data_IF_659607867868
#
_entry.id   IF_659607867868
#
_cell.length_a   1.000
_cell.length_b   1.000
_cell.length_c   1.000
_cell.angle_alpha   90.00
_cell.angle_beta   90.00
_cell.angle_gamma   90.00
#
_symmetry.space_group_name_H-M   'P 1'
#
loop_
_entity.id
_entity.type
_entity.pdbx_description
1 polymer ?
#
# COMPACT_ATOMS: atom_id res chain seq x y z
N UNK A 1 13.69 -36.08 3.59
CA UNK A 1 12.87 -34.62 3.59
C UNK A 1 13.59 -33.74 2.38
N UNK A 2 12.47 -33.46 1.36
CA UNK A 2 13.55 -32.18 0.39
C UNK A 2 13.38 -30.71 0.72
N UNK A 3 14.53 -30.11 0.80
CA UNK A 3 14.09 -28.58 1.43
C UNK A 3 13.26 -28.10 0.34
N UNK A 4 12.42 -27.16 0.78
CA UNK A 4 11.74 -26.77 0.14
C UNK A 4 12.37 -25.42 -0.35
N UNK A 5 13.01 -25.06 -1.29
CA UNK A 5 13.23 -23.57 -1.68
C UNK A 5 12.96 -22.80 -1.44
N UNK A 6 12.93 -21.74 -1.49
CA UNK A 6 12.02 -20.21 -1.27
C UNK A 6 11.59 -20.01 -2.98
N UNK A 7 10.38 -20.25 -3.51
CA UNK A 7 10.13 -19.72 -4.71
C UNK A 7 9.83 -18.57 -5.43
N UNK A 8 9.64 -17.76 -4.65
CA UNK A 8 9.27 -15.88 -4.55
C UNK A 8 9.56 -15.42 -3.18
N UNK A 9 10.21 -14.17 -3.06
CA UNK A 9 10.14 -13.32 -1.84
C UNK A 9 9.30 -12.51 -1.83
N UNK A 10 8.09 -11.81 -1.05
CA UNK A 10 7.10 -11.41 -1.38
C UNK A 10 7.67 -10.20 0.17
N UNK A 11 7.76 -8.79 0.14
CA UNK A 11 8.15 -7.99 1.29
C UNK A 11 7.39 -6.68 1.60
N UNK A 12 6.88 -6.39 2.60
CA UNK A 12 6.75 -4.92 2.93
C UNK A 12 7.52 -3.81 2.43
N UNK A 13 7.39 -2.75 2.24
CA UNK A 13 8.38 -1.69 2.15
C UNK A 13 9.17 -0.85 3.57
N UNK A 14 8.04 0.08 3.85
CA UNK A 14 8.49 0.67 4.78
C UNK A 14 8.64 0.29 6.30
N UNK A 15 9.77 0.27 6.86
CA UNK A 15 9.59 -0.46 8.24
C UNK A 15 10.48 -1.95 7.67
N UNK A 16 10.44 -2.74 6.61
CA UNK A 16 10.84 -3.70 6.16
C UNK A 16 11.96 -3.96 5.50
N UNK A 17 11.89 -3.18 4.29
CA UNK A 17 12.97 -2.65 3.18
C UNK A 17 14.17 -1.72 3.34
N UNK A 18 12.85 -0.59 4.21
CA UNK A 18 13.32 0.80 4.70
C UNK A 18 13.34 0.59 6.31
N UNK A 19 14.57 1.19 6.51
CA UNK A 19 14.22 1.33 8.09
C UNK A 19 13.69 2.11 8.49
N UNK A 20 12.84 1.82 9.81
CA UNK A 20 11.41 2.63 10.15
C UNK A 20 11.90 3.96 10.49
N UNK A 21 13.40 4.84 11.19
CA UNK A 21 14.35 5.63 10.84
C UNK A 21 14.12 6.72 9.80
N UNK A 22 14.21 6.06 8.59
CA UNK A 22 14.26 6.72 7.29
C UNK A 22 12.78 6.92 6.94
N UNK A 23 11.79 6.69 7.12
CA UNK A 23 10.42 6.14 6.50
C UNK A 23 10.23 7.37 6.25
N UNK A 24 10.34 8.84 7.22
CA UNK A 24 9.80 9.77 7.19
C UNK A 24 10.03 10.80 6.85
N UNK A 25 11.62 10.55 6.55
CA UNK A 25 12.49 11.61 5.62
C UNK A 25 12.41 11.56 4.34
N UNK A 26 11.92 11.64 3.62
CA UNK A 26 11.35 11.55 2.15
C UNK A 26 12.55 11.79 1.42
N UNK A 27 13.86 12.33 2.33
CA UNK A 27 14.93 12.55 1.08
C UNK A 27 15.84 11.30 1.76
N UNK A 28 16.32 10.61 2.66
CA UNK A 28 16.43 9.33 3.05
C UNK A 28 15.23 8.36 3.22
N UNK A 29 14.28 8.42 3.06
CA UNK A 29 13.39 7.26 2.93
C UNK A 29 14.05 6.67 1.85
N UNK A 30 14.92 5.22 1.64
CA UNK A 30 15.59 4.49 0.74
C UNK A 30 15.87 3.44 0.96
N UNK A 31 15.86 2.19 0.24
CA UNK A 31 16.09 0.95 0.98
C UNK A 31 17.91 1.02 0.83
N UNK A 32 18.71 0.62 1.76
CA UNK A 32 20.05 0.73 1.84
C UNK A 32 20.83 -0.02 0.77
N UNK A 33 21.58 0.84 0.15
CA UNK A 33 22.10 -0.13 -0.95
C UNK A 33 22.95 -1.07 -0.93
N UNK A 34 23.56 -1.71 -0.13
CA UNK A 34 23.71 -3.46 0.04
C UNK A 34 22.54 -3.74 -0.18
N UNK A 35 21.72 -3.92 0.62
CA UNK A 35 20.36 -4.47 0.58
C UNK A 35 19.60 -4.54 -0.98
N UNK A 36 19.91 -3.11 -1.42
CA UNK A 36 18.91 -3.51 -3.04
C UNK A 36 20.27 -4.06 -4.24
N UNK A 37 21.50 -4.07 -3.69
CA UNK A 37 22.21 -5.01 -4.88
C UNK A 37 21.96 -6.18 -4.45
N UNK A 38 21.61 -6.56 -3.27
CA UNK A 38 21.37 -8.04 -3.13
C UNK A 38 19.63 -8.38 -3.49
N UNK A 39 19.04 -7.21 -3.05
CA UNK A 39 17.73 -8.16 -4.25
C UNK A 39 17.77 -7.71 -5.33
N UNK A 40 18.63 -7.12 -6.14
CA UNK A 40 18.98 -6.49 -7.46
C UNK A 40 19.27 -8.11 -7.88
N UNK A 41 20.47 -8.74 -7.39
CA UNK A 41 21.00 -10.39 -7.88
C UNK A 41 19.94 -11.05 -7.43
N UNK A 42 19.63 -11.41 -6.66
CA UNK A 42 18.39 -12.26 -6.01
C UNK A 42 16.92 -12.11 -7.54
N UNK A 43 16.95 -11.09 -7.41
CA UNK A 43 15.38 -10.80 -8.53
C UNK A 43 15.82 -11.49 -10.02
N UNK A 44 17.09 -11.72 -10.26
CA UNK A 44 17.24 -12.82 -11.57
C UNK A 44 17.39 -13.76 -11.31
N UNK A 45 17.15 -14.79 -10.24
CA UNK A 45 16.88 -15.93 -9.82
C UNK A 45 15.66 -16.17 -9.33
N UNK A 46 14.91 -15.18 -8.34
CA UNK A 46 13.54 -15.65 -8.47
C UNK A 46 13.10 -14.24 -8.06
N UNK A 47 11.13 -14.06 -8.33
CA UNK A 47 10.34 -13.30 -8.33
C UNK A 47 10.64 -12.18 -6.51
N UNK A 48 10.92 -11.45 -7.04
CA UNK A 48 10.62 -10.08 -5.89
C UNK A 48 9.56 -9.47 -5.55
N UNK A 49 8.83 -9.07 -5.04
CA UNK A 49 7.35 -8.37 -5.04
C UNK A 49 7.45 -7.51 -3.59
N UNK A 50 6.44 -6.63 -4.16
CA UNK A 50 6.35 -5.62 -2.78
C UNK A 50 5.07 -5.44 -2.77
N UNK A 51 4.51 -5.43 -1.44
CA UNK A 51 3.43 -5.67 -1.32
C UNK A 51 3.52 -4.14 -0.08
N UNK A 52 2.64 -3.11 -0.46
CA UNK A 52 2.64 -1.49 0.20
C UNK A 52 1.65 -1.12 0.41
N UNK A 53 1.12 0.08 1.29
CA UNK A 53 0.16 1.07 1.20
C UNK A 53 0.48 2.01 0.25
N UNK A 54 1.34 2.04 -0.08
CA UNK A 54 1.88 3.12 -1.21
C UNK A 54 1.75 2.69 -2.52
N UNK A 55 1.53 3.89 -3.27
CA UNK A 55 1.22 4.01 -4.54
C UNK A 55 2.39 3.28 -5.51
N UNK A 56 1.52 3.54 -6.88
CA UNK A 56 3.26 3.14 -7.58
C UNK A 56 4.03 3.71 -8.39
N UNK A 57 3.61 4.85 -8.12
CA UNK A 57 4.68 6.27 -8.50
C UNK A 57 6.10 5.98 -7.38
N UNK A 58 5.55 6.02 -6.07
CA UNK A 58 6.35 5.66 -5.30
C UNK A 58 6.92 4.43 -5.05
N UNK A 59 6.58 3.73 -5.59
CA UNK A 59 7.25 2.38 -5.40
C UNK A 59 8.49 1.86 -6.52
N UNK A 60 7.44 2.71 -8.38
CA UNK A 60 8.35 2.12 -8.73
C UNK A 60 9.66 2.90 -9.34
N UNK A 61 9.93 4.12 -8.41
CA UNK A 61 11.20 4.65 -8.28
C UNK A 61 12.05 3.77 -7.11
N UNK A 62 12.22 3.19 -6.46
CA UNK A 62 12.69 2.81 -5.12
C UNK A 62 12.56 1.06 -5.19
N UNK A 63 12.08 0.28 -5.92
CA UNK A 63 11.76 -1.30 -5.78
C UNK A 63 12.33 -1.45 -6.99
N UNK A 64 13.60 -1.12 -8.02
CA UNK A 64 13.96 -1.72 -9.36
C UNK A 64 14.33 -3.03 -9.59
N UNK A 65 14.05 -3.82 -8.28
CA UNK A 65 14.44 -4.99 -8.64
C UNK A 65 12.71 -6.12 -8.93
N UNK A 66 11.65 -4.83 -8.28
CA UNK A 66 10.73 -5.95 -8.10
C UNK A 66 9.51 -6.25 -9.23
N UNK A 67 9.59 -7.31 -9.23
CA UNK A 67 8.95 -8.12 -10.94
C UNK A 67 7.36 -7.84 -10.52
N UNK A 68 6.65 -7.27 -9.18
CA UNK A 68 5.52 -7.31 -9.20
C UNK A 68 5.32 -6.25 -7.58
N UNK A 69 4.28 -5.51 -8.21
CA UNK A 69 4.02 -3.83 -7.29
C UNK A 69 2.66 -3.99 -6.57
N UNK A 70 2.33 -4.12 -5.58
CA UNK A 70 1.27 -4.62 -5.00
C UNK A 70 1.41 -3.26 -4.53
N UNK A 71 -0.06 -2.12 -4.78
CA UNK A 71 -0.19 -0.79 -4.00
C UNK A 71 -1.50 -0.69 -3.45
N UNK A 72 -1.20 0.83 -2.44
CA UNK A 72 -2.36 0.79 -2.12
C UNK A 72 -2.91 -0.76 -1.35
N UNK A 73 -2.28 -1.16 -0.11
CA UNK A 73 -2.55 -2.52 0.08
C UNK A 73 -3.47 -3.62 -0.74
N UNK A 74 -2.86 -3.55 -2.13
CA UNK A 74 -3.86 -4.42 -3.28
C UNK A 74 -4.54 -3.81 -3.50
N UNK A 75 -5.23 -2.48 -3.95
CA UNK A 75 -6.14 -2.10 -4.81
C UNK A 75 -5.73 -1.92 -6.11
N UNK A 76 -4.42 -1.74 -6.43
CA UNK A 76 -3.90 -1.96 -8.18
C UNK A 76 -2.89 -3.28 -7.59
N UNK A 77 -2.30 -3.95 -8.67
CA UNK A 77 -1.28 -4.78 -8.37
C UNK A 77 -0.77 -4.74 -9.94
N UNK A 78 0.51 -4.45 -10.09
CA UNK A 78 1.24 -4.09 -11.17
C UNK A 78 2.49 -5.12 -11.64
N UNK A 79 2.31 -5.97 -12.66
CA UNK A 79 3.22 -6.40 -13.05
C UNK A 79 3.96 -6.06 -14.11
N UNK A 80 5.39 -5.87 -13.72
CA UNK A 80 6.80 -4.91 -14.50
C UNK A 80 7.38 -6.36 -16.00
N UNK A 81 7.92 -5.53 -16.65
CA UNK A 81 8.44 -6.66 -17.19
C UNK A 81 10.27 -6.79 -16.69
N UNK A 82 10.51 -8.22 -17.27
CA UNK A 82 11.75 -8.43 -16.41
C UNK A 82 12.97 -7.32 -16.36
N UNK A 83 13.81 -6.76 -14.68
CA UNK A 83 14.54 -6.31 -14.30
C UNK A 83 16.01 -5.73 -15.74
N UNK A 84 16.02 -6.98 -16.58
CA UNK A 84 17.45 -7.19 -17.60
C UNK A 84 16.77 -5.78 -18.74
N UNK A 85 15.65 -5.35 -18.79
CA UNK A 85 15.02 -5.12 -19.92
C UNK A 85 14.43 -3.20 -19.61
N UNK A 86 13.97 -2.29 -20.61
CA UNK A 86 13.40 -1.31 -19.91
C UNK A 86 12.30 -1.41 -19.04
N UNK A 87 12.36 -0.96 -17.92
CA UNK A 87 10.95 -1.38 -16.84
C UNK A 87 9.73 -1.04 -17.06
N UNK A 88 9.10 -1.60 -18.21
CA UNK A 88 7.62 -0.96 -18.40
C UNK A 88 6.76 -1.83 -17.71
N UNK A 89 5.52 -1.66 -17.67
CA UNK A 89 4.83 -2.49 -17.23
C UNK A 89 3.50 -3.20 -18.22
N UNK A 90 4.02 -4.60 -17.93
CA UNK A 90 3.02 -5.78 -18.62
C UNK A 90 1.79 -5.67 -18.85
N UNK A 91 1.31 -5.59 -17.31
CA UNK A 91 -0.30 -6.11 -16.63
C UNK A 91 -0.53 -5.08 -15.41
N UNK A 92 -1.34 -4.31 -15.34
CA UNK A 92 -2.24 -3.73 -14.19
C UNK A 92 -3.27 -4.57 -14.08
N UNK A 93 -3.85 -4.78 -12.85
CA UNK A 93 -4.78 -5.32 -12.05
C UNK A 93 -5.45 -4.57 -10.78
N UNK A 94 -6.64 -4.08 -11.19
CA UNK A 94 -6.99 -2.82 -10.30
C UNK A 94 -8.67 -4.43 -9.92
N UNK A 95 -8.31 -3.78 -8.50
CA UNK A 95 -9.45 -4.66 -7.86
C UNK A 95 -10.85 -4.27 -7.41
N UNK A 96 -11.17 -3.09 -8.20
CA UNK A 96 -12.18 -2.52 -8.15
C UNK A 96 -13.01 -2.00 -9.34
N UNK A 97 -13.96 -2.06 -9.73
CA UNK A 97 -14.94 -1.73 -10.99
C UNK A 97 -14.38 -0.66 -10.96
N UNK A 98 -14.75 0.33 -12.24
CA UNK A 98 -14.25 1.54 -13.41
C UNK A 98 -15.26 2.61 -12.21
N UNK A 99 -16.39 2.04 -12.66
CA UNK A 99 -17.58 3.07 -12.23
C UNK A 99 -17.41 3.33 -10.69
N UNK A 100 -16.86 2.17 -9.69
CA UNK A 100 -17.34 2.38 -8.27
C UNK A 100 -16.00 3.14 -7.92
N UNK A 101 -14.71 2.98 -8.40
CA UNK A 101 -13.33 3.82 -8.31
C UNK A 101 -13.55 5.18 -8.80
N UNK A 102 -14.48 5.38 -9.25
CA UNK A 102 -14.72 6.94 -10.22
C UNK A 102 -15.69 7.80 -8.81
N UNK A 103 -16.84 6.91 -8.65
CA UNK A 103 -17.49 7.62 -7.26
C UNK A 103 -16.56 7.99 -6.33
N UNK A 104 -16.21 6.81 -5.88
CA UNK A 104 -15.12 6.54 -4.60
C UNK A 104 -13.60 7.13 -4.52
N UNK A 105 -13.30 7.70 -5.86
CA UNK A 105 -12.38 8.65 -6.01
C UNK A 105 -13.07 10.03 -5.47
N UNK A 106 -14.51 10.55 -5.86
CA UNK A 106 -14.95 11.76 -5.66
C UNK A 106 -15.11 11.97 -4.33
N UNK A 107 -15.63 10.88 -3.80
CA UNK A 107 -15.97 10.86 -2.02
C UNK A 107 -14.70 11.13 -1.44
N UNK A 108 -13.60 10.67 -1.88
CA UNK A 108 -12.12 10.48 -1.41
C UNK A 108 -11.65 12.42 -1.27
N UNK A 109 -12.10 12.87 -2.63
CA UNK A 109 -11.12 14.37 -2.89
C UNK A 109 -12.50 15.09 -1.68
N UNK A 110 -13.67 14.69 -1.58
CA UNK A 110 -14.60 15.82 -0.52
C UNK A 110 -14.41 15.69 0.94
N UNK A 111 -13.97 13.83 1.32
CA UNK A 111 -13.37 13.93 2.48
C UNK A 111 -12.01 15.00 2.56
N UNK A 112 -10.85 14.73 1.62
CA UNK A 112 -9.75 15.64 1.60
C UNK A 112 -10.16 17.29 1.74
N UNK A 113 -11.17 17.33 1.18
CA UNK A 113 -11.58 19.38 1.17
C UNK A 113 -12.19 19.73 2.71
N UNK A 114 -13.03 18.52 3.17
CA UNK A 114 -13.36 18.57 4.17
C UNK A 114 -12.67 18.27 5.55
N UNK A 115 -11.19 17.74 5.84
CA UNK A 115 -10.47 17.63 6.36
C UNK A 115 -9.41 19.12 6.41
N UNK A 116 -9.19 19.52 5.10
CA UNK A 116 -8.43 20.98 4.91
C UNK A 116 -9.17 21.59 5.11
N UNK A 117 -10.47 21.95 5.15
CA UNK A 117 -10.97 22.93 5.29
C UNK A 117 -11.39 23.52 6.76
N UNK A 118 -11.31 22.56 7.67
CA UNK A 118 -11.54 21.91 9.25
C UNK A 118 -10.76 22.99 9.89
N UNK A 119 -11.32 24.54 10.66
CA UNK A 119 -10.10 24.72 11.39
C UNK A 119 -9.20 23.81 12.51
N UNK A 120 -9.68 23.52 13.22
CA UNK A 120 -9.02 22.09 14.02
C UNK A 120 -7.72 21.50 13.30
N UNK A 121 -8.38 21.34 12.04
CA UNK A 121 -7.59 20.24 11.40
C UNK A 121 -6.60 20.96 10.46
N UNK A 122 -6.12 22.11 10.59
CA UNK A 122 -5.04 23.18 9.51
C UNK A 122 -3.82 22.57 9.51
N UNK A 123 -3.27 22.12 10.22
CA UNK A 123 -1.84 21.31 10.74
C UNK A 123 -1.90 19.75 9.83
N UNK A 124 -2.95 19.40 9.84
CA UNK A 124 -2.77 17.72 9.42
C UNK A 124 -2.47 17.71 7.93
N UNK A 125 -1.37 16.53 7.79
CA UNK A 125 -1.04 16.63 6.18
C UNK A 125 -2.02 15.58 5.27
N UNK A 126 -2.09 15.94 4.23
CA UNK A 126 -3.51 14.77 3.29
C UNK A 126 -1.85 14.52 2.26
N UNK A 127 -1.40 13.03 2.02
CA UNK A 127 -0.73 11.99 0.96
C UNK A 127 -2.24 11.90 -0.02
N UNK A 128 -1.87 11.65 -1.22
CA UNK A 128 -2.91 11.43 -2.30
C UNK A 128 -2.10 10.05 -2.47
N UNK A 129 -2.99 9.28 -2.68
CA UNK A 129 -2.57 8.22 -3.37
C UNK A 129 -3.15 7.47 -4.74
N UNK A 130 -2.81 7.62 -6.04
CA UNK A 130 -2.97 7.43 -7.34
C UNK A 130 -2.75 6.07 -8.17
N UNK A 131 -4.16 5.46 -8.44
CA UNK A 131 -3.90 3.96 -9.77
C UNK A 131 -2.46 4.85 -11.07
N UNK A 132 -2.13 3.93 -11.11
CA UNK A 132 -1.20 4.22 -12.42
C UNK A 132 -2.07 4.90 -13.79
N UNK A 133 -3.38 4.87 -13.54
CA UNK A 133 -3.98 5.73 -14.64
C UNK A 133 -4.72 7.30 -14.09
N UNK A 134 -3.76 7.26 -12.73
CA UNK A 134 -4.38 8.82 -11.93
C UNK A 134 -5.95 9.11 -11.34
N UNK A 135 -6.16 7.54 -11.08
CA UNK A 135 -7.32 7.43 -10.28
C UNK A 135 -6.88 7.97 -8.82
N UNK A 136 -7.66 8.99 -7.83
CA UNK A 136 -7.52 8.80 -6.57
C UNK A 136 -8.24 7.63 -5.93
N UNK A 137 -7.21 6.91 -5.14
CA UNK A 137 -7.92 5.36 -4.63
C UNK A 137 -7.76 5.15 -3.24
N UNK A 138 -6.49 6.42 -2.69
CA UNK A 138 -6.34 6.32 -1.37
C UNK A 138 -5.86 7.63 -0.81
N UNK A 139 -5.93 7.70 0.32
CA UNK A 139 -5.77 9.16 1.48
C UNK A 139 -4.18 8.39 2.17
N UNK A 140 -3.19 8.96 2.87
CA UNK A 140 -3.18 8.95 4.13
C UNK A 140 -3.74 10.40 5.08
N UNK A 141 -3.53 10.00 5.85
CA UNK A 141 -4.13 11.36 6.61
C UNK A 141 -3.08 11.51 7.88
N UNK A 142 -1.84 12.27 8.07
CA UNK A 142 -1.06 12.23 8.99
C UNK A 142 -0.94 13.73 9.96
N UNK A 143 -0.71 13.19 11.30
CA UNK A 143 -0.98 14.20 11.54
C UNK A 143 0.40 13.78 13.31
N UNK A 144 1.84 12.84 12.26
CA UNK A 144 2.45 12.55 13.22
C UNK A 144 3.42 13.51 13.60
N UNK A 145 3.62 14.93 12.70
CA UNK A 145 4.52 16.06 13.10
C UNK A 145 4.11 16.70 14.23
N UNK A 146 2.98 16.36 14.94
CA UNK A 146 2.16 17.28 15.74
C UNK A 146 2.49 17.12 17.03
N UNK A 147 2.81 17.99 18.02
CA UNK A 147 3.44 17.63 19.53
C UNK A 147 2.53 17.14 20.60
N UNK A 148 0.74 17.21 20.26
CA UNK A 148 0.46 16.65 20.86
C UNK A 148 -1.07 16.17 19.77
N UNK A 149 -0.33 15.06 19.11
CA UNK A 149 -1.01 14.35 18.31
C UNK A 149 -2.03 12.96 18.69
N UNK A 150 -1.98 12.86 20.54
CA UNK A 150 -2.88 11.67 21.05
C UNK A 150 -4.40 12.60 21.29
N UNK A 151 -4.28 13.98 21.36
CA UNK A 151 -5.61 14.49 22.14
C UNK A 151 -6.12 14.84 19.96
N UNK A 152 -5.68 15.37 19.53
CA UNK A 152 -6.01 15.41 17.95
C UNK A 152 -6.24 14.12 17.41
N UNK A 153 -5.25 13.07 17.94
CA UNK A 153 -6.27 11.85 17.39
C UNK A 153 -7.25 11.24 16.99
N UNK A 154 -7.82 11.56 18.92
CA UNK A 154 -8.83 10.97 18.52
C UNK A 154 -10.05 12.02 18.16
N UNK A 155 -10.26 12.97 18.42
CA UNK A 155 -11.06 14.01 17.48
C UNK A 155 -10.53 13.58 16.02
N UNK A 156 -9.63 13.82 15.61
CA UNK A 156 -9.67 12.90 14.00
C UNK A 156 -10.09 11.45 13.58
N UNK A 157 -10.23 10.88 14.64
CA UNK A 157 -10.75 9.55 14.06
C UNK A 157 -12.28 9.75 14.43
N UNK A 158 -12.62 9.88 15.14
CA UNK A 158 -14.08 10.35 15.44
C UNK A 158 -14.67 11.29 14.26
N UNK A 159 -14.14 12.42 13.70
CA UNK A 159 -14.32 13.24 12.68
C UNK A 159 -14.66 12.37 11.15
N UNK A 160 -13.32 11.46 11.05
CA UNK A 160 -13.03 10.41 10.11
C UNK A 160 -14.40 9.55 10.11
N UNK A 161 -14.45 9.16 11.28
CA UNK A 161 -15.58 7.92 11.13
C UNK A 161 -17.05 8.54 10.56
N UNK A 162 -17.20 9.77 11.36
CA UNK A 162 -18.80 10.75 11.14
C UNK A 162 -18.85 11.05 9.71
N UNK A 163 -17.53 11.50 8.82
CA UNK A 163 -17.75 11.99 7.67
C UNK A 163 -18.06 10.54 6.49
N UNK A 164 -16.90 9.71 6.59
CA UNK A 164 -17.41 8.42 5.95
C UNK A 164 -18.67 7.52 6.13
N UNK A 165 -19.33 7.55 7.64
CA UNK A 165 -20.61 6.90 8.04
C UNK A 165 -21.78 7.97 6.77
N UNK A 166 -21.40 9.40 6.87
CA UNK A 166 -22.27 10.18 6.08
C UNK A 166 -22.47 9.88 4.41
N UNK A 167 -21.10 9.62 3.70
CA UNK A 167 -20.97 9.16 2.60
C UNK A 167 -21.93 7.75 2.20
N UNK A 168 -21.98 6.96 3.36
CA UNK A 168 -22.89 5.79 2.42
C UNK A 168 -24.40 5.81 3.05
N UNK A 169 -24.66 7.30 3.35
CA UNK A 169 -26.04 7.75 2.87
C UNK A 169 -26.64 8.78 2.05
N UNK A 170 -25.43 9.18 1.17
CA UNK A 170 -25.74 10.35 0.30
C UNK A 170 -26.94 9.45 -0.96
N UNK A 171 -26.73 10.01 -2.28
CA UNK A 171 -27.82 9.06 -3.21
C UNK A 171 -27.54 8.12 -3.65
N UNK A 172 -25.56 8.02 -3.93
CA UNK A 172 -25.29 6.52 -4.45
C UNK A 172 -24.61 6.57 -2.82
N UNK A 173 -24.58 5.92 -2.21
CA UNK A 173 -23.65 5.26 -1.37
C UNK A 173 -22.10 5.14 -1.72
N UNK A 174 -21.00 5.76 -1.24
CA UNK A 174 -19.48 5.53 -1.35
C UNK A 174 -18.95 4.50 0.05
N UNK A 175 -18.75 3.25 -0.72
CA UNK A 175 -17.88 2.50 0.42
C UNK A 175 -16.60 2.51 0.33
N UNK A 176 -16.43 3.59 0.95
CA UNK A 176 -14.96 3.71 1.76
C UNK A 176 -14.04 2.72 3.00
N UNK A 177 -13.19 2.56 2.70
CA UNK A 177 -12.42 1.62 3.59
C UNK A 177 -11.37 2.86 4.33
N UNK A 178 -11.87 2.76 5.94
CA UNK A 178 -10.74 3.22 7.01
C UNK A 178 -9.63 2.56 7.40
N UNK A 179 -8.82 2.39 7.44
CA UNK A 179 -7.69 1.69 7.58
C UNK A 179 -6.44 2.44 9.19
N UNK A 180 -7.37 2.20 10.46
CA UNK A 180 -6.64 2.85 11.24
C UNK A 180 -5.44 2.00 11.72
N UNK A 181 -4.71 2.50 12.91
CA UNK A 181 -3.10 2.04 13.15
C UNK A 181 -3.19 1.82 14.51
N UNK A 182 -2.80 1.03 15.26
CA UNK A 182 -3.38 1.03 17.04
C UNK A 182 -2.61 1.78 17.67
N UNK A 183 -1.44 2.10 16.96
CA UNK A 183 -0.01 2.76 18.29
C UNK A 183 0.91 3.77 16.93
N UNK A 184 -0.31 4.50 15.74
CA UNK A 184 0.52 5.65 14.78
C UNK A 184 -0.30 6.64 14.78
N UNK A 185 -0.10 7.69 14.62
CA UNK A 185 -1.05 9.29 14.69
C UNK A 185 -1.18 9.44 12.87
N UNK A 186 -1.83 8.57 12.19
CA UNK A 186 -1.67 8.61 10.77
C UNK A 186 -3.03 7.63 11.15
N UNK A 187 -4.06 7.80 9.58
CA UNK A 187 -4.75 6.68 8.94
C UNK A 187 -4.90 6.47 7.56
N UNK A 188 -5.16 5.65 7.19
CA UNK A 188 -5.14 5.48 6.10
C UNK A 188 -7.24 5.86 5.34
N UNK A 189 -7.39 5.83 4.38
CA UNK A 189 -8.64 5.54 3.75
C UNK A 189 -8.46 5.59 2.29
N UNK A 190 -9.48 4.62 1.88
CA UNK A 190 -9.18 3.96 0.48
C UNK A 190 -10.74 3.54 -0.13
N UNK A 191 -10.21 3.75 -1.49
CA UNK A 191 -11.20 3.79 -2.35
C UNK A 191 -12.54 2.33 -2.13
N UNK A 192 -12.48 1.50 -1.49
CA UNK A 192 -12.64 -0.19 -1.05
C UNK A 192 -12.21 -0.92 0.00
N UNK A 193 -12.53 -1.58 0.16
CA UNK A 193 -12.09 -2.75 1.07
C UNK A 193 -10.31 -3.72 0.78
N UNK A 194 -9.57 -3.61 1.00
CA UNK A 194 -8.37 -4.01 1.82
C UNK A 194 -7.53 -4.55 2.08
N UNK A 195 -6.80 -5.33 2.18
CA UNK A 195 -5.60 -6.00 3.23
C UNK A 195 -4.28 -6.52 2.29
N UNK A 196 -3.12 -6.80 2.80
CA UNK A 196 -2.31 -7.29 2.58
C UNK A 196 -2.25 -8.81 2.04
N UNK A 197 -2.99 -9.65 3.01
CA UNK A 197 -3.44 -10.84 2.32
C UNK A 197 -4.47 -11.26 1.31
N UNK A 198 -5.07 -10.13 1.12
CA UNK A 198 -6.12 -10.39 -0.37
C UNK A 198 -4.31 -10.02 -1.71
N UNK A 199 -3.93 -9.04 -1.04
CA UNK A 199 -2.58 -8.68 -2.48
C UNK A 199 -1.97 -9.84 -2.39
N UNK A 200 -1.58 -10.51 -1.56
CA UNK A 200 -0.50 -12.09 -1.21
C UNK A 200 -1.30 -12.59 -2.17
N UNK A 201 -2.71 -13.00 -2.04
CA UNK A 201 -3.43 -14.30 -2.91
C UNK A 201 -3.35 -13.65 -4.69
N UNK A 202 -3.73 -12.25 -4.78
CA UNK A 202 -3.29 -11.60 -6.16
C UNK A 202 -1.64 -12.24 -6.83
N UNK A 203 -0.55 -11.69 -5.89
CA UNK A 203 0.66 -11.64 -6.33
C UNK A 203 0.81 -13.42 -5.84
N UNK A 204 0.45 -14.28 -5.75
CA UNK A 204 1.19 -15.67 -5.82
C UNK A 204 0.02 -16.25 -7.07
N UNK A 205 -1.13 -15.78 -7.75
CA UNK A 205 -1.82 -16.20 -8.63
C UNK A 205 -1.18 -15.84 -9.80
N UNK A 206 -0.86 -14.66 -10.03
CA UNK A 206 0.17 -13.88 -11.25
C UNK A 206 1.12 -14.35 -11.48
N UNK A 207 1.95 -15.39 -10.56
CA UNK A 207 2.83 -15.93 -10.30
C UNK A 207 3.09 -17.35 -10.24
N UNK A 208 1.64 -17.94 -10.66
CA UNK A 208 1.08 -19.43 -10.69
C UNK A 208 1.93 -20.36 -12.16
N UNK A 209 1.69 -19.17 -12.70
CA UNK A 209 2.42 -20.08 -14.12
C UNK A 209 4.15 -20.08 -14.48
N UNK A 210 4.75 -19.50 -13.64
CA UNK A 210 6.49 -19.39 -13.14
C UNK A 210 6.49 -20.49 -11.86
N UNK A 211 5.10 -21.11 -11.68
CA UNK A 211 5.28 -22.26 -10.30
C UNK A 211 5.72 -21.95 -8.94
N UNK A 212 5.42 -21.04 -9.30
CA UNK A 212 5.46 -20.19 -7.16
C UNK A 212 3.82 -20.13 -6.83
N UNK A 213 4.11 -21.49 -5.97
CA UNK A 213 3.09 -21.74 -5.17
C UNK A 213 2.84 -21.03 -3.45
N UNK A 214 2.09 -20.67 -2.55
CA UNK A 214 1.85 -19.97 -1.76
C UNK A 214 2.58 -20.52 -0.60
N UNK A 215 3.02 -21.83 -0.26
CA UNK A 215 3.97 -22.33 0.43
C UNK A 215 5.32 -22.22 0.08
N UNK A 216 5.86 -21.98 -1.00
CA UNK A 216 7.14 -21.12 -1.63
C UNK A 216 7.27 -19.95 -1.61
N UNK A 217 6.34 -19.41 -0.52
CA UNK A 217 6.75 -17.66 -0.38
C UNK A 217 7.75 -17.93 0.71
N UNK A 218 8.31 -17.08 0.61
CA UNK A 218 9.11 -15.68 1.95
C UNK A 218 8.25 -14.23 2.05
N UNK A 219 7.66 -14.14 2.90
CA UNK A 219 7.01 -12.68 3.27
C UNK A 219 7.68 -12.50 4.17
N UNK A 220 8.27 -11.19 4.28
CA UNK A 220 8.73 -9.98 4.92
C UNK A 220 8.09 -8.85 5.46
N UNK A 221 7.72 -8.84 6.82
CA UNK A 221 6.44 -7.23 6.83
C UNK A 221 6.84 -6.87 8.48
N UNK A 222 6.96 -5.89 8.97
CA UNK A 222 7.20 -5.41 10.07
C UNK A 222 6.04 -4.82 10.88
N UNK A 223 4.33 -4.75 10.48
CA UNK A 223 3.34 -4.51 11.37
C UNK A 223 2.22 -5.49 11.12
N UNK A 224 1.58 -4.40 12.20
CA UNK A 224 -0.24 -5.43 11.90
C UNK A 224 -0.82 -5.35 10.83
N UNK A 225 -0.09 -4.91 9.68
CA UNK A 225 -0.94 -4.67 8.32
C UNK A 225 -0.19 -5.99 7.78
N UNK A 226 0.73 -6.23 8.55
CA UNK A 226 0.78 -7.63 7.81
C UNK A 226 0.80 -9.45 8.12
N UNK A 227 0.21 -9.10 9.14
CA UNK A 227 -0.65 -10.10 9.85
C UNK A 227 -1.22 -10.81 8.73
N UNK A 228 -2.29 -10.30 7.83
CA UNK A 228 -3.20 -10.98 6.49
C UNK A 228 -2.19 -11.63 5.77
N UNK A 229 -0.94 -11.33 5.56
CA UNK A 229 -0.31 -12.32 4.68
C UNK A 229 0.58 -12.78 4.95
N UNK A 230 1.36 -12.97 6.64
CA UNK A 230 2.10 -13.74 7.36
C UNK A 230 0.86 -15.03 7.18
N UNK A 231 -0.59 -14.70 7.66
CA UNK A 231 -1.65 -16.26 7.41
C UNK A 231 -1.60 -16.88 6.37
N UNK A 232 -0.90 -16.07 5.04
CA UNK A 232 -1.52 -16.90 3.72
C UNK A 232 0.49 -17.41 3.94
N UNK A 233 1.19 -17.33 4.13
CA UNK A 233 2.56 -17.40 4.01
C UNK A 233 2.94 -18.62 4.34
N UNK A 234 2.39 -19.26 6.02
CA UNK A 234 1.65 -19.84 6.76
C UNK A 234 1.78 -21.38 6.75
#
# INVERSE_FOLDING_TARGET
MMRQRVQAIMSDFDGTLVPTAKVKDPKTNAIPNELEAVLMKASTEIPICVISSKDFEFLRKKTTFAQVLSCMMGIETIIMTNPESPRTIKKSLLKIDKTIIHENSKALQDIAKEITSHKDFSNVTIEYKHTTNGTLAGLTVDWRHLSDWSYLGEAMRHYIARTTTTLRKAPVPADVYVQEYSTHPFLDIYCTECNKGQAFDIVVSELADAGVESSGVLYLGDSENDNPAFRKAG
#
